data_IF_247328476276
#
_entry.id   IF_247328476276
#
_cell.length_a   1.000
_cell.length_b   1.000
_cell.length_c   1.000
_cell.angle_alpha   90.00
_cell.angle_beta   90.00
_cell.angle_gamma   90.00
#
_symmetry.space_group_name_H-M   'P 1'
#
loop_
_entity.id
_entity.type
_entity.pdbx_description
1 polymer ?
#
# COMPACT_ATOMS: atom_id res chain seq x y z
N UNK A 1 -10.87 14.02 11.48
CA UNK A 1 -10.94 12.61 12.10
C UNK A 1 -10.29 12.13 13.16
N UNK A 2 -10.55 12.24 14.58
CA UNK A 2 -9.47 11.57 15.82
C UNK A 2 -9.79 10.02 16.28
N UNK A 3 -8.71 10.06 15.85
CA UNK A 3 -8.64 8.08 15.84
C UNK A 3 -8.47 7.80 17.30
N UNK A 4 -8.68 8.30 18.00
CA UNK A 4 -9.34 8.18 19.79
C UNK A 4 -10.12 7.71 19.92
N UNK A 5 -10.56 8.53 19.62
CA UNK A 5 -12.43 8.45 19.61
C UNK A 5 -13.02 7.38 18.70
N UNK A 6 -12.62 6.77 17.67
CA UNK A 6 -13.21 5.77 16.67
C UNK A 6 -13.08 4.52 17.69
N UNK A 7 -14.58 3.62 16.96
CA UNK A 7 -14.71 2.32 17.86
C UNK A 7 -13.93 1.20 17.75
N UNK A 8 -13.81 0.10 18.08
CA UNK A 8 -13.28 -1.40 17.51
C UNK A 8 -13.27 -1.56 15.97
N UNK A 9 -14.88 -1.43 15.49
CA UNK A 9 -15.38 -1.96 14.38
C UNK A 9 -15.05 -1.11 13.79
N UNK A 10 -14.79 0.74 13.82
CA UNK A 10 -14.57 2.02 13.39
C UNK A 10 -12.91 1.87 12.46
N UNK A 11 -12.20 1.57 13.39
CA UNK A 11 -11.05 1.17 13.00
C UNK A 11 -10.36 -0.44 12.15
N UNK A 12 -11.03 -1.08 12.68
CA UNK A 12 -11.45 -2.33 11.83
C UNK A 12 -11.53 -1.99 10.23
N UNK A 13 -12.37 -1.13 9.90
CA UNK A 13 -13.22 -0.70 8.63
C UNK A 13 -12.11 0.06 8.11
N UNK A 14 -11.34 0.40 9.15
CA UNK A 14 -10.49 1.64 8.34
C UNK A 14 -8.69 1.10 8.14
N UNK A 15 -8.22 0.25 8.73
CA UNK A 15 -7.56 -0.78 8.51
C UNK A 15 -7.96 -1.75 7.14
N UNK A 16 -8.78 -2.04 7.23
CA UNK A 16 -9.73 -3.22 6.30
C UNK A 16 -10.00 -2.71 4.72
N UNK A 17 -10.12 -1.23 4.58
CA UNK A 17 -9.85 -0.58 3.17
C UNK A 17 -8.27 -0.23 3.01
N UNK A 18 -7.78 -0.68 3.84
CA UNK A 18 -5.92 -0.17 3.50
C UNK A 18 -5.47 -1.10 3.39
N UNK A 19 -6.00 -2.88 3.13
CA UNK A 19 -5.46 -3.64 3.10
C UNK A 19 -4.91 -4.19 4.10
N UNK A 20 -5.23 -3.68 5.70
CA UNK A 20 -4.15 -4.42 6.64
C UNK A 20 -5.05 -5.07 7.22
N UNK A 21 -4.38 -6.22 7.80
CA UNK A 21 -5.26 -7.22 9.15
C UNK A 21 -5.21 -6.31 10.14
N UNK A 22 -7.14 -6.57 10.86
CA UNK A 22 -7.12 -6.11 12.35
C UNK A 22 -6.25 -6.82 13.30
N UNK A 23 -5.68 -6.03 14.47
CA UNK A 23 -5.35 -6.87 15.13
C UNK A 23 -6.16 -6.73 16.62
N UNK A 24 -5.51 -7.55 17.42
CA UNK A 24 -6.07 -8.16 18.97
C UNK A 24 -6.43 -7.06 19.63
N UNK A 25 -5.81 -5.60 19.86
CA UNK A 25 -5.78 -5.06 20.75
C UNK A 25 -6.22 -3.59 19.36
N UNK A 26 -7.30 -2.49 20.50
CA UNK A 26 -7.48 -1.29 19.43
C UNK A 26 -6.30 -0.15 19.76
N UNK A 27 -4.84 -0.27 20.52
CA UNK A 27 -3.97 0.85 20.61
C UNK A 27 -3.45 0.63 19.83
N UNK A 28 -3.22 -0.89 19.19
CA UNK A 28 -2.45 -1.24 18.14
C UNK A 28 -3.05 -0.79 16.69
N UNK A 29 -4.01 -0.82 16.99
CA UNK A 29 -5.03 -0.15 16.01
C UNK A 29 -5.12 1.12 15.54
N UNK A 30 -4.95 2.09 16.35
CA UNK A 30 -5.02 3.14 16.41
C UNK A 30 -3.28 4.03 15.77
N UNK A 31 -2.26 2.79 16.77
CA UNK A 31 -0.75 3.42 16.17
C UNK A 31 -0.74 3.07 14.65
N UNK A 32 -1.52 2.44 14.08
CA UNK A 32 -0.83 1.45 12.38
C UNK A 32 -1.99 2.86 11.55
N UNK A 33 -3.29 3.07 12.01
CA UNK A 33 -4.21 4.19 11.28
C UNK A 33 -3.84 5.97 11.47
N UNK A 34 -3.14 6.56 12.49
CA UNK A 34 -2.58 7.63 12.69
C UNK A 34 -1.92 8.17 11.50
N UNK A 35 -0.83 7.14 11.13
CA UNK A 35 0.40 7.68 10.22
C UNK A 35 -0.08 7.58 8.99
N UNK A 36 -1.14 6.82 8.45
CA UNK A 36 -2.00 6.55 7.42
C UNK A 36 -2.67 7.62 6.59
N UNK A 37 -3.81 8.12 7.85
CA UNK A 37 -4.31 9.04 7.67
C UNK A 37 -3.93 10.21 7.42
N UNK A 38 -2.41 11.04 8.16
CA UNK A 38 -1.59 11.70 8.11
C UNK A 38 -0.86 11.70 6.53
N UNK A 39 -0.33 10.68 6.23
CA UNK A 39 0.15 10.80 4.90
C UNK A 39 -1.25 10.90 3.68
N UNK A 40 -2.41 9.97 3.76
CA UNK A 40 -3.69 10.85 3.13
C UNK A 40 -3.93 12.35 2.92
N UNK A 41 -3.64 12.86 4.57
CA UNK A 41 -4.10 14.10 4.42
C UNK A 41 -2.81 14.95 3.59
N UNK A 42 -2.31 14.23 3.71
CA UNK A 42 -0.45 15.09 3.32
C UNK A 42 -0.68 14.90 1.55
N UNK A 43 -1.87 14.07 0.85
CA UNK A 43 -1.61 13.74 -0.52
C UNK A 43 -0.32 12.82 -1.04
N UNK A 44 0.23 12.07 0.53
CA UNK A 44 1.48 10.95 0.28
C UNK A 44 1.39 9.32 0.00
N UNK A 45 -0.53 9.63 0.08
CA UNK A 45 -0.78 8.23 0.16
C UNK A 45 -2.28 8.03 -0.42
N UNK A 46 -2.73 7.28 -1.52
CA UNK A 46 -4.17 6.68 -2.08
C UNK A 46 -4.78 5.36 -1.14
N UNK A 47 -5.84 5.71 -0.91
CA UNK A 47 -6.66 4.26 -0.63
C UNK A 47 -6.72 3.23 -1.72
N UNK A 48 -6.25 1.75 -1.75
CA UNK A 48 -6.41 1.28 -2.49
C UNK A 48 -7.50 0.90 -2.58
N UNK A 49 -8.32 0.23 -4.03
CA UNK A 49 -9.88 0.02 -4.61
C UNK A 49 -10.22 -1.46 -3.58
N UNK A 50 -11.31 -0.84 -2.87
CA UNK A 50 -11.66 -1.90 -1.89
C UNK A 50 -13.18 -2.42 -3.12
N UNK A 51 -13.20 -3.80 -2.52
CA UNK A 51 -14.49 -4.41 -3.01
C UNK A 51 -15.18 -5.10 -1.48
N UNK A 52 -16.12 -3.98 -1.44
CA UNK A 52 -17.17 -4.42 -0.47
C UNK A 52 -17.90 -4.14 -1.43
N UNK A 53 -19.31 -5.22 -0.74
CA UNK A 53 -20.90 -4.92 -1.16
C UNK A 53 -21.25 -4.04 -1.22
N UNK A 54 -21.60 -3.43 -2.03
CA UNK A 54 -22.16 -1.77 -1.77
C UNK A 54 -23.37 -1.38 -1.01
N UNK A 55 -24.69 -2.96 -0.92
CA UNK A 55 -25.17 -2.56 -0.20
C UNK A 55 -25.11 -3.13 1.56
N UNK A 56 -24.28 -3.65 1.52
CA UNK A 56 -23.85 -3.58 2.81
C UNK A 56 -23.11 -2.82 3.62
N UNK A 57 -22.11 -2.06 3.05
CA UNK A 57 -22.00 -0.61 3.36
C UNK A 57 -22.73 0.54 3.42
N UNK A 58 -23.58 0.92 2.81
CA UNK A 58 -24.83 1.49 2.75
C UNK A 58 -25.94 0.85 4.25
N UNK A 59 -25.87 -0.50 4.52
CA UNK A 59 -26.99 -0.72 5.71
C UNK A 59 -25.92 -0.28 6.96
N UNK A 60 -24.58 -0.78 6.69
CA UNK A 60 -24.51 0.00 8.45
C UNK A 60 -24.07 0.94 8.42
N UNK A 61 -23.73 2.27 7.23
CA UNK A 61 -23.41 3.59 7.06
C UNK A 61 -25.28 4.22 7.95
N UNK A 62 -26.58 3.95 7.46
CA UNK A 62 -27.85 3.99 7.92
C UNK A 62 -27.81 3.70 9.13
N UNK A 63 -27.50 2.43 9.57
CA UNK A 63 -27.25 2.12 10.93
C UNK A 63 -26.69 2.69 12.21
N UNK A 64 -25.61 3.51 11.62
CA UNK A 64 -24.94 4.48 12.36
C UNK A 64 -25.20 5.93 12.24
N UNK A 65 -25.97 6.39 10.65
CA UNK A 65 -26.23 7.42 10.93
C UNK A 65 -27.99 7.80 11.98
N UNK A 66 -28.34 6.59 12.38
CA UNK A 66 -29.35 6.58 12.96
C UNK A 66 -29.41 6.78 14.56
N UNK A 67 -28.12 5.83 14.81
CA UNK A 67 -27.13 5.91 16.29
C UNK A 67 -26.52 7.57 16.56
N UNK A 68 -26.25 7.89 15.55
CA UNK A 68 -25.56 9.48 15.77
C UNK A 68 -26.92 10.56 16.00
N UNK A 69 -27.97 10.19 14.91
CA UNK A 69 -29.09 10.81 15.10
C UNK A 69 -30.10 10.99 16.63
N UNK A 70 -29.82 10.02 17.19
CA UNK A 70 -30.40 9.63 18.19
C UNK A 70 -29.61 10.03 19.38
N UNK A 71 -27.76 9.86 19.46
CA UNK A 71 -27.42 10.42 20.28
C UNK A 71 -27.36 11.91 20.30
N UNK A 72 -27.44 12.64 19.35
CA UNK A 72 -27.32 14.43 18.77
C UNK A 72 -28.92 15.08 19.39
N UNK A 73 -29.89 13.96 19.39
CA UNK A 73 -31.34 14.06 19.54
C UNK A 73 -30.86 14.19 21.49
N UNK A 74 -30.71 13.36 21.82
CA UNK A 74 -30.54 13.38 23.10
C UNK A 74 -29.43 14.45 24.29
N UNK A 75 -28.30 15.18 23.24
CA UNK A 75 -27.27 15.96 23.80
C UNK A 75 -28.65 17.02 24.57
N UNK A 76 -28.32 17.34 25.96
CA UNK A 76 -28.46 18.65 26.82
C UNK A 76 -27.47 19.32 26.45
N UNK A 77 -27.99 20.81 26.67
CA UNK A 77 -27.04 22.03 26.82
C UNK A 77 -25.82 21.72 28.22
N UNK A 78 -25.66 20.98 28.44
CA UNK A 78 -24.69 20.04 29.88
C UNK A 78 -23.46 19.32 29.09
N UNK A 79 -24.00 18.98 27.70
CA UNK A 79 -23.00 17.99 26.67
C UNK A 79 -21.56 18.09 27.11
N UNK A 80 -20.83 17.32 27.11
CA UNK A 80 -19.48 17.11 27.56
C UNK A 80 -18.94 17.05 26.37
N UNK A 81 -17.33 18.26 26.57
CA UNK A 81 -16.81 18.48 24.82
C UNK A 81 -16.22 16.93 24.58
N UNK A 82 -15.94 15.88 25.52
CA UNK A 82 -15.71 14.60 25.43
C UNK A 82 -16.98 13.97 24.10
N UNK A 83 -18.25 14.11 24.43
CA UNK A 83 -19.47 13.50 23.39
C UNK A 83 -19.70 14.25 22.30
N UNK A 84 -19.32 16.00 22.34
CA UNK A 84 -19.62 16.68 21.01
C UNK A 84 -18.51 15.93 20.39
N UNK A 85 -16.98 16.03 20.98
CA UNK A 85 -15.91 15.07 19.67
C UNK A 85 -16.33 14.33 19.32
N UNK A 86 -16.91 13.31 20.39
CA UNK A 86 -17.08 11.55 19.83
C UNK A 86 -18.45 12.07 18.78
N UNK A 87 -19.37 12.39 18.63
CA UNK A 87 -20.20 12.78 17.31
C UNK A 87 -19.28 13.06 16.24
N UNK A 88 -18.55 14.23 16.52
CA UNK A 88 -18.13 14.79 15.54
C UNK A 88 -17.40 13.81 14.86
N UNK A 89 -16.45 12.76 15.36
CA UNK A 89 -15.51 12.11 14.90
C UNK A 89 -16.59 10.84 14.11
N UNK A 90 -17.44 10.52 14.72
CA UNK A 90 -18.38 9.53 14.17
C UNK A 90 -18.89 10.22 12.88
N UNK A 91 -19.50 11.31 12.84
CA UNK A 91 -19.82 11.96 11.87
C UNK A 91 -18.96 11.98 10.70
N UNK A 92 -18.10 12.22 11.19
CA UNK A 92 -16.90 12.63 10.02
C UNK A 92 -16.68 10.57 8.72
N UNK A 93 -16.42 9.67 10.23
CA UNK A 93 -16.16 8.62 9.64
C UNK A 93 -17.40 8.03 8.62
N UNK A 94 -18.44 8.11 9.29
CA UNK A 94 -19.76 7.74 8.56
C UNK A 94 -19.33 8.34 7.24
N UNK A 95 -19.53 9.97 6.81
CA UNK A 95 -19.32 10.72 5.94
C UNK A 95 -18.32 10.18 4.90
N UNK A 96 -17.24 9.95 5.27
CA UNK A 96 -16.16 9.68 4.41
C UNK A 96 -16.34 8.22 4.10
N UNK A 97 -17.24 7.33 4.63
CA UNK A 97 -17.48 6.25 4.34
C UNK A 97 -18.83 5.95 3.42
N UNK A 98 -19.70 6.87 3.53
CA UNK A 98 -20.78 6.93 2.00
C UNK A 98 -20.21 7.25 0.94
N UNK A 99 -19.13 8.33 1.12
CA UNK A 99 -18.68 9.45 0.16
C UNK A 99 -17.52 7.97 -0.84
N UNK A 100 -17.22 6.71 -0.29
CA UNK A 100 -16.52 6.07 -0.95
C UNK A 100 -17.48 4.96 -1.71
N UNK A 101 -18.51 4.80 -0.98
CA UNK A 101 -19.33 4.11 -1.93
C UNK A 101 -19.76 4.14 -3.07
N UNK A 102 -19.16 2.98 -4.18
CA UNK A 102 -20.07 3.29 -5.61
C UNK A 102 -20.38 1.95 -6.39
N UNK A 103 -22.38 2.57 -5.93
CA UNK A 103 -23.01 1.41 -6.40
C UNK A 103 -22.20 1.13 -7.90
N UNK A 104 -22.98 0.51 -8.85
CA UNK A 104 -22.83 -0.30 -9.65
C UNK A 104 -23.91 0.66 -11.15
N UNK A 105 -23.33 0.98 -12.07
CA UNK A 105 -24.34 1.94 -12.85
C UNK A 105 -25.96 1.24 -12.79
N UNK A 106 -26.31 -0.19 -12.77
CA UNK A 106 -26.97 -0.70 -13.04
C UNK A 106 -28.41 -0.82 -11.23
N UNK A 107 -27.48 -0.32 -10.26
CA UNK A 107 -27.95 -0.64 -8.71
C UNK A 107 -28.77 1.09 -8.77
N UNK A 108 -30.03 1.40 -9.72
CA UNK A 108 -30.75 2.68 -9.18
C UNK A 108 -31.18 2.92 -7.63
N UNK A 109 -31.19 1.97 -6.83
CA UNK A 109 -31.85 2.09 -5.72
C UNK A 109 -30.89 2.41 -4.67
N UNK A 110 -29.46 2.09 -4.82
CA UNK A 110 -28.68 1.87 -3.94
C UNK A 110 -27.46 3.61 -4.52
N UNK A 111 -28.14 3.98 -5.78
CA UNK A 111 -27.61 5.73 -5.66
C UNK A 111 -28.50 5.99 -5.38
N UNK A 112 -29.84 5.82 -4.81
CA UNK A 112 -31.12 6.83 -4.12
C UNK A 112 -30.85 7.03 -2.56
N UNK A 113 -30.58 5.67 -1.81
CA UNK A 113 -29.71 5.26 -0.82
C UNK A 113 -28.45 6.36 -0.59
N UNK A 114 -27.49 5.89 -1.56
CA UNK A 114 -26.29 6.67 -0.91
C UNK A 114 -26.18 8.29 -0.85
N UNK A 115 -27.44 8.73 -1.72
CA UNK A 115 -27.63 10.32 -1.61
C UNK A 115 -28.47 10.65 -0.52
N UNK A 116 -29.32 10.18 -0.26
CA UNK A 116 -30.39 9.95 1.11
C UNK A 116 -29.24 10.17 2.35
N UNK A 117 -28.56 9.23 2.55
CA UNK A 117 -27.72 8.87 3.73
C UNK A 117 -26.51 10.49 3.68
N UNK A 118 -25.69 10.65 2.52
CA UNK A 118 -25.34 11.99 2.63
C UNK A 118 -25.98 13.07 2.48
N UNK A 119 -26.80 13.55 2.33
CA UNK A 119 -27.93 14.19 2.89
C UNK A 119 -28.80 14.44 4.15
N UNK A 120 -28.87 13.07 4.55
CA UNK A 120 -28.90 13.19 5.99
C UNK A 120 -27.87 13.46 7.43
N UNK A 121 -26.54 12.76 6.55
CA UNK A 121 -25.12 13.83 7.19
C UNK A 121 -24.93 14.94 7.11
N UNK A 122 -25.13 15.56 6.26
CA UNK A 122 -25.10 16.76 5.92
C UNK A 122 -26.49 17.84 7.26
N UNK A 123 -27.42 17.58 7.46
CA UNK A 123 -28.53 17.76 8.27
C UNK A 123 -27.87 17.55 9.69
N UNK A 124 -27.00 16.58 9.97
CA UNK A 124 -26.91 15.88 11.26
C UNK A 124 -25.69 16.72 11.82
N UNK A 125 -24.72 17.19 10.43
CA UNK A 125 -23.89 18.11 11.12
C UNK A 125 -23.72 19.63 11.60
N UNK A 126 -25.04 20.20 10.56
CA UNK A 126 -25.59 21.48 10.80
C UNK A 126 -26.46 21.60 12.46
N UNK A 127 -27.45 20.74 12.77
CA UNK A 127 -27.53 20.29 13.77
C UNK A 127 -26.95 19.91 15.10
N UNK A 128 -25.31 19.46 14.79
CA UNK A 128 -24.40 19.54 16.05
C UNK A 128 -23.97 20.73 16.03
N UNK A 129 -23.74 21.64 15.43
CA UNK A 129 -23.55 23.05 14.93
C UNK A 129 -24.03 23.71 16.17
N UNK A 130 -25.38 23.73 15.64
CA UNK A 130 -26.39 24.51 16.20
C UNK A 130 -26.36 24.53 17.91
N UNK A 131 -25.64 23.18 18.35
CA UNK A 131 -25.36 22.89 19.71
C UNK A 131 -23.96 22.99 20.34
N UNK A 132 -23.25 23.31 19.64
CA UNK A 132 -22.13 23.27 20.24
C UNK A 132 -22.03 24.65 21.28
N UNK A 133 -21.78 24.44 22.67
CA UNK A 133 -22.05 25.60 23.47
C UNK A 133 -20.69 26.77 23.38
N UNK A 134 -19.44 26.19 22.48
CA UNK A 134 -18.73 27.81 21.83
C UNK A 134 -19.08 28.83 21.33
N UNK A 135 -20.03 27.83 19.98
CA UNK A 135 -20.72 28.94 18.77
C UNK A 135 -22.01 29.81 20.15
N UNK A 136 -22.36 29.12 20.62
CA UNK A 136 -23.84 29.90 21.36
C UNK A 136 -22.77 31.05 22.16
N UNK A 137 -21.80 31.27 22.49
CA UNK A 137 -21.23 31.85 23.37
C UNK A 137 -20.13 32.89 22.19
N UNK A 138 -19.98 32.51 21.32
CA UNK A 138 -19.28 33.60 20.52
C UNK A 138 -20.32 34.45 19.74
N UNK A 139 -21.26 34.22 19.99
CA UNK A 139 -22.55 35.14 18.98
C UNK A 139 -22.88 36.17 19.74
N UNK A 140 -22.82 36.17 21.20
CA UNK A 140 -22.51 37.16 22.07
C UNK A 140 -21.30 38.06 22.52
N UNK A 141 -19.92 38.19 21.92
CA UNK A 141 -19.09 38.53 22.17
C UNK A 141 -18.19 38.74 20.97
N UNK A 142 -17.50 39.80 20.73
CA UNK A 142 -16.57 40.05 19.95
C UNK A 142 -16.48 40.07 18.23
N UNK A 143 -16.95 41.21 17.75
CA UNK A 143 -16.16 41.44 16.94
C UNK A 143 -14.77 41.79 16.35
N UNK A 144 -13.90 40.73 16.47
CA UNK A 144 -12.97 40.84 16.13
C UNK A 144 -12.14 39.51 16.40
N UNK A 145 -12.64 38.10 15.86
CA UNK A 145 -11.95 37.28 15.09
C UNK A 145 -12.37 36.39 13.64
N UNK A 146 -11.13 35.94 12.66
CA UNK A 146 -11.23 36.08 11.62
C UNK A 146 -12.76 34.36 11.66
N UNK A 147 -14.29 34.88 10.79
CA UNK A 147 -15.34 34.06 10.84
C UNK A 147 -14.71 32.79 10.28
N UNK A 148 -16.32 31.89 10.71
CA UNK A 148 -16.18 30.31 10.48
C UNK A 148 -15.82 30.13 8.90
N UNK A 149 -16.68 31.12 7.85
CA UNK A 149 -16.14 31.52 6.45
C UNK A 149 -14.65 31.31 6.20
N UNK A 150 -13.87 32.04 6.62
CA UNK A 150 -12.67 31.81 6.73
C UNK A 150 -11.73 31.04 7.03
N UNK A 151 -11.94 30.12 7.71
CA UNK A 151 -11.17 29.23 8.18
C UNK A 151 -11.90 27.44 6.61
N UNK A 152 -13.29 27.86 6.30
CA UNK A 152 -13.43 26.81 4.97
C UNK A 152 -13.28 27.64 3.63
N UNK A 153 -13.11 28.74 3.66
CA UNK A 153 -12.16 29.24 2.67
C UNK A 153 -10.65 28.71 2.11
N UNK A 154 -10.22 28.74 3.49
CA UNK A 154 -8.34 28.01 3.27
C UNK A 154 -8.67 26.90 3.12
N UNK A 155 -9.30 26.07 3.45
CA UNK A 155 -9.56 24.31 3.39
C UNK A 155 -10.09 24.16 1.78
N UNK A 156 -10.98 25.29 0.89
CA UNK A 156 -11.44 25.21 -0.21
C UNK A 156 -9.87 25.20 -1.13
N UNK A 157 -8.82 26.22 -0.63
CA UNK A 157 -7.90 26.71 -1.46
C UNK A 157 -7.10 26.09 -1.30
N UNK A 158 -6.53 25.33 -0.18
CA UNK A 158 -5.94 23.82 -0.62
C UNK A 158 -6.26 22.53 -1.37
N UNK A 159 -7.61 22.22 -1.31
CA UNK A 159 -8.38 21.49 -1.97
C UNK A 159 -7.93 21.74 -3.42
N UNK A 160 -8.66 23.25 -4.36
CA UNK A 160 -8.17 24.18 -5.07
C UNK A 160 -6.51 23.52 -5.60
N UNK A 161 -5.76 24.16 -4.80
CA UNK A 161 -4.32 23.66 -5.46
C UNK A 161 -4.28 22.36 -5.81
N UNK A 162 -4.32 21.39 -4.55
CA UNK A 162 -3.97 19.44 -4.93
C UNK A 162 -4.98 19.52 -6.60
N UNK A 163 -6.21 19.97 -6.84
CA UNK A 163 -6.85 19.79 -7.29
C UNK A 163 -5.68 20.77 -9.01
N UNK A 164 -5.20 21.60 -8.84
CA UNK A 164 -4.59 22.35 -10.17
C UNK A 164 -3.02 21.20 -10.66
N UNK A 165 -2.40 20.94 -9.83
CA UNK A 165 -1.82 19.98 -9.62
C UNK A 165 -1.82 18.79 -10.06
N UNK A 166 -2.94 18.14 -9.92
CA UNK A 166 -3.29 16.93 -11.13
C UNK A 166 -3.85 17.60 -12.23
N UNK A 167 -4.57 18.28 -12.11
CA UNK A 167 -5.00 18.83 -13.70
C UNK A 167 -3.45 19.04 -14.52
N UNK A 168 -2.49 19.57 -14.33
CA UNK A 168 -1.19 20.02 -14.92
C UNK A 168 -0.49 18.84 -15.22
N UNK A 169 -0.93 17.75 -14.48
CA UNK A 169 -0.37 16.32 -15.11
C UNK A 169 -1.19 15.19 -15.80
N UNK A 170 -2.18 15.63 -15.77
CA UNK A 170 -3.55 14.28 -16.37
C UNK A 170 -2.93 14.45 -18.23
N UNK A 171 -2.96 13.17 -18.54
CA UNK A 171 -2.93 12.38 -20.04
C UNK A 171 -3.67 11.78 -20.47
N UNK A 172 -4.81 11.73 -20.75
CA UNK A 172 -5.48 10.50 -21.34
C UNK A 172 -6.85 10.96 -21.94
N UNK A 173 -8.04 10.35 -21.98
CA UNK A 173 -8.73 10.07 -22.58
C UNK A 173 -9.94 10.46 -21.50
N UNK A 174 -10.69 11.92 -21.63
CA UNK A 174 -12.00 12.35 -21.18
C UNK A 174 -12.74 11.19 -20.42
N UNK A 175 -12.96 9.82 -20.74
CA UNK A 175 -13.40 8.60 -20.23
C UNK A 175 -12.78 8.37 -19.54
N UNK A 176 -11.51 8.40 -18.62
CA UNK A 176 -10.38 7.85 -18.28
C UNK A 176 -11.74 7.95 -16.63
N UNK A 177 -11.26 7.05 -15.69
CA UNK A 177 -11.53 6.97 -14.15
C UNK A 177 -10.92 7.72 -13.70
N UNK A 178 -9.92 8.64 -13.56
CA UNK A 178 -8.88 9.84 -13.39
C UNK A 178 -9.46 10.94 -13.30
N UNK A 179 -9.95 11.13 -15.25
CA UNK A 179 -10.43 12.50 -15.66
C UNK A 179 -12.31 12.54 -14.68
N UNK A 180 -12.16 11.54 -14.92
CA UNK A 180 -14.27 11.89 -14.27
C UNK A 180 -13.91 12.04 -12.92
N UNK A 181 -12.90 11.00 -12.25
CA UNK A 181 -12.84 11.19 -10.57
C UNK A 181 -12.02 13.01 -10.34
N UNK A 182 -11.47 13.76 -11.50
CA UNK A 182 -10.96 14.99 -11.22
C UNK A 182 -11.87 16.11 -11.22
N UNK A 183 -13.17 15.60 -12.61
CA UNK A 183 -14.18 16.98 -12.96
C UNK A 183 -15.38 16.64 -12.10
N UNK A 184 -15.15 15.25 -10.92
CA UNK A 184 -16.23 15.20 -10.03
C UNK A 184 -15.79 16.18 -9.24
N UNK A 185 -14.59 15.86 -8.70
CA UNK A 185 -14.31 17.20 -7.41
C UNK A 185 -14.19 18.20 -7.45
N UNK A 186 -13.70 18.98 -8.80
CA UNK A 186 -13.65 20.15 -9.49
C UNK A 186 -15.28 20.55 -9.22
N UNK A 187 -15.92 20.04 -9.55
CA UNK A 187 -17.88 20.01 -9.61
C UNK A 187 -18.17 20.44 -8.39
N UNK A 188 -17.76 19.56 -7.42
CA UNK A 188 -18.04 19.91 -5.66
C UNK A 188 -17.20 20.46 -5.12
N UNK A 189 -16.67 21.11 -5.13
CA UNK A 189 -15.48 22.22 -5.10
C UNK A 189 -16.25 23.51 -5.02
N UNK A 190 -16.69 23.31 -6.58
CA UNK A 190 -17.48 25.05 -7.30
C UNK A 190 -18.39 24.50 -6.83
N UNK A 191 -19.40 23.83 -6.71
CA UNK A 191 -20.68 23.90 -6.16
C UNK A 191 -20.84 24.35 -4.64
N UNK A 192 -19.74 23.67 -3.93
CA UNK A 192 -19.88 24.15 -2.48
C UNK A 192 -19.31 26.09 -2.52
N UNK A 193 -18.04 26.60 -3.29
CA UNK A 193 -18.05 27.70 -3.29
C UNK A 193 -19.11 28.12 -3.91
N UNK A 194 -19.99 28.04 -4.56
CA UNK A 194 -21.23 29.11 -4.64
C UNK A 194 -22.09 29.09 -4.32
N UNK A 195 -22.82 28.25 -3.06
CA UNK A 195 -23.39 27.82 -1.94
C UNK A 195 -22.85 28.44 -1.01
N UNK A 196 -21.90 28.62 -0.69
CA UNK A 196 -21.04 29.23 0.66
C UNK A 196 -21.46 30.61 0.78
N UNK A 197 -22.20 31.01 0.77
CA UNK A 197 -22.85 32.82 2.01
C UNK A 197 -22.23 32.85 2.48
N UNK A 198 -21.63 34.46 1.93
CA UNK A 198 -20.51 35.47 3.18
C UNK A 198 -21.17 36.32 3.39
N UNK A 199 -20.99 36.99 4.53
CA UNK A 199 -21.64 38.68 4.98
C UNK A 199 -20.23 39.37 4.98
N UNK A 200 -19.11 39.34 5.15
CA UNK A 200 -18.17 39.98 5.02
C UNK A 200 -17.79 40.36 3.52
N UNK A 201 -17.22 41.24 3.14
CA UNK A 201 -16.29 41.82 1.93
C UNK A 201 -14.98 40.98 1.79
N UNK A 202 -14.38 40.65 2.73
CA UNK A 202 -12.99 40.40 2.75
C UNK A 202 -12.89 39.10 1.83
N UNK A 203 -14.37 38.41 3.03
CA UNK A 203 -14.55 36.72 2.57
C UNK A 203 -14.95 36.71 1.20
N UNK A 204 -16.29 37.59 0.65
CA UNK A 204 -16.58 37.30 -0.29
C UNK A 204 -15.87 37.40 -1.57
N UNK A 205 -14.58 37.98 -1.66
CA UNK A 205 -13.50 38.43 -2.54
C UNK A 205 -12.24 37.47 -2.81
N UNK A 206 -12.06 36.51 -1.53
CA UNK A 206 -11.36 35.25 -1.10
C UNK A 206 -12.09 34.18 -2.03
N UNK A 207 -13.74 33.56 -1.64
CA UNK A 207 -14.79 33.03 -2.18
C UNK A 207 -14.51 33.42 -4.05
N UNK A 208 -14.72 34.54 -4.65
CA UNK A 208 -14.76 35.21 -5.96
C UNK A 208 -13.23 34.65 -6.38
N UNK A 209 -12.53 34.87 -5.66
CA UNK A 209 -11.59 34.17 -6.16
C UNK A 209 -10.97 32.75 -6.44
N UNK A 210 -11.57 32.20 -5.67
CA UNK A 210 -11.24 30.49 -5.09
C UNK A 210 -12.18 30.14 -6.35
N UNK A 211 -13.49 30.83 -6.77
CA UNK A 211 -14.39 30.39 -7.60
C UNK A 211 -13.43 30.61 -8.93
N UNK A 212 -13.20 31.66 -9.65
CA UNK A 212 -12.59 32.27 -10.62
C UNK A 212 -11.44 30.99 -11.09
N UNK A 213 -10.56 30.98 -10.35
CA UNK A 213 -9.18 30.11 -10.18
C UNK A 213 -9.82 28.59 -10.32
N UNK A 214 -11.10 28.13 -9.60
CA UNK A 214 -11.61 26.57 -9.90
C UNK A 214 -12.50 26.37 -11.40
N UNK A 215 -12.54 27.94 -11.76
CA UNK A 215 -13.33 27.58 -13.29
C UNK A 215 -12.23 27.99 -14.48
N UNK A 216 -10.86 28.65 -14.11
CA UNK A 216 -9.73 28.58 -14.98
C UNK A 216 -9.51 27.48 -14.99
N UNK A 217 -9.28 26.41 -13.85
CA UNK A 217 -8.98 24.86 -14.02
C UNK A 217 -9.52 23.75 -14.67
N UNK A 218 -10.97 24.08 -14.54
CA UNK A 218 -12.20 23.44 -14.98
C UNK A 218 -11.34 23.56 -16.52
N UNK A 219 -11.43 24.43 -16.77
CA UNK A 219 -10.98 25.09 -18.30
C UNK A 219 -9.47 24.71 -19.20
N UNK A 220 -8.54 24.73 -18.28
CA UNK A 220 -7.02 23.62 -18.51
C UNK A 220 -7.66 22.06 -18.10
N UNK A 221 -8.17 22.09 -17.72
CA UNK A 221 -8.70 20.33 -17.52
C UNK A 221 -9.21 19.79 -19.20
N UNK A 222 -10.28 20.93 -19.56
CA UNK A 222 -11.02 20.82 -20.68
C UNK A 222 -10.28 20.98 -21.97
N UNK A 223 -9.10 21.68 -22.07
CA UNK A 223 -8.29 22.26 -23.01
C UNK A 223 -7.02 20.66 -22.83
N UNK A 224 -7.10 20.17 -22.03
CA UNK A 224 -5.98 18.98 -22.27
C UNK A 224 -6.99 17.77 -22.64
N UNK A 225 -7.95 17.85 -21.72
CA UNK A 225 -8.80 16.59 -22.53
C UNK A 225 -9.31 16.71 -24.22
N UNK A 226 -9.28 17.91 -24.83
CA UNK A 226 -9.40 18.15 -26.20
C UNK A 226 -8.17 18.33 -26.84
N UNK A 227 -7.00 18.40 -26.52
CA UNK A 227 -6.06 18.45 -27.61
C UNK A 227 -5.17 16.97 -27.51
N UNK A 228 -6.47 16.30 -28.98
CA UNK A 228 -5.31 14.83 -29.43
C UNK A 228 -4.04 15.67 -30.09
N UNK A 229 -3.55 16.42 -29.51
CA UNK A 229 -2.21 16.38 -30.51
C UNK A 229 -1.00 15.93 -29.80
N UNK A 230 -1.05 14.39 -30.87
CA UNK A 230 0.52 13.53 -30.83
C UNK A 230 1.29 14.47 -31.20
N UNK A 231 2.36 14.24 -29.86
CA UNK A 231 4.01 15.89 -29.52
C UNK A 231 4.71 15.04 -29.41
N UNK A 232 5.60 13.79 -30.34
CA UNK A 232 6.73 13.86 -30.66
C UNK A 232 7.28 13.51 -29.09
N UNK A 233 6.96 12.07 -28.68
CA UNK A 233 8.16 11.29 -27.84
C UNK A 233 8.80 10.47 -28.85
N UNK A 234 9.50 10.14 -28.54
CA UNK A 234 10.78 9.30 -29.50
C UNK A 234 10.14 7.73 -29.05
N UNK A 235 10.53 6.23 -29.81
CA UNK A 235 9.53 5.16 -30.40
C UNK A 235 10.37 4.80 -28.95
N UNK A 236 10.24 4.27 -27.74
CA UNK A 236 10.53 3.17 -27.01
C UNK A 236 9.26 2.04 -26.81
N UNK A 237 9.92 1.13 -26.86
CA UNK A 237 9.17 -0.28 -27.04
C UNK A 237 7.66 -0.74 -26.22
N UNK A 238 6.54 -1.65 -27.44
CA UNK A 238 5.81 -2.35 -26.74
C UNK A 238 5.37 -3.48 -25.61
N UNK A 239 6.28 -2.70 -24.71
CA UNK A 239 6.43 -3.27 -23.25
C UNK A 239 6.59 -2.72 -22.36
N UNK A 240 5.62 -1.75 -22.02
CA UNK A 240 5.33 -1.26 -20.65
C UNK A 240 3.97 -1.13 -20.08
N UNK A 241 3.51 -2.19 -19.65
CA UNK A 241 2.42 -2.24 -18.77
C UNK A 241 2.47 -1.05 -17.28
N UNK A 242 1.55 -0.29 -17.02
CA UNK A 242 1.05 0.49 -16.23
C UNK A 242 2.23 0.37 -14.50
N UNK A 243 3.22 0.83 -14.32
CA UNK A 243 4.57 1.03 -13.29
C UNK A 243 3.43 1.56 -12.31
N UNK A 244 2.81 0.25 -11.48
CA UNK A 244 2.58 1.00 -10.19
C UNK A 244 3.32 1.48 -9.11
N UNK A 245 3.60 2.79 -8.98
CA UNK A 245 4.74 3.15 -7.96
C UNK A 245 4.54 2.92 -6.55
N UNK A 246 5.28 1.79 -6.24
CA UNK A 246 5.58 1.24 -4.61
C UNK A 246 5.55 2.11 -3.70
N UNK A 247 5.43 2.15 -2.92
CA UNK A 247 5.41 2.67 -1.52
C UNK A 247 7.18 3.07 -1.13
N UNK A 248 7.97 4.08 -1.23
CA UNK A 248 9.25 4.19 -1.43
C UNK A 248 8.61 4.22 0.69
N UNK A 249 9.55 2.96 1.27
CA UNK A 249 9.23 3.22 2.90
C UNK A 249 10.74 3.60 3.04
N UNK A 250 11.48 4.51 4.14
CA UNK A 250 12.74 5.41 3.88
C UNK A 250 13.39 4.03 4.81
N UNK A 251 14.59 3.83 4.48
CA UNK A 251 15.74 2.35 4.87
C UNK A 251 15.12 2.51 6.19
N UNK A 252 15.81 3.68 7.21
CA UNK A 252 15.70 3.55 8.76
C UNK A 252 13.82 2.66 9.09
N UNK A 253 13.34 2.81 8.30
CA UNK A 253 11.59 2.00 8.10
C UNK A 253 12.14 0.44 7.93
N UNK A 254 13.33 0.08 7.85
CA UNK A 254 12.99 -1.41 6.92
C UNK A 254 13.50 -2.16 8.20
N UNK A 255 13.96 -2.12 9.47
CA UNK A 255 13.96 -2.96 10.65
C UNK A 255 15.43 -3.76 10.30
N UNK A 256 16.37 -3.50 9.06
CA UNK A 256 17.10 -4.09 9.13
C UNK A 256 18.78 -3.44 9.57
N UNK A 257 19.54 -4.38 9.97
CA UNK A 257 20.96 -3.79 10.62
C UNK A 257 21.76 -4.89 10.48
N UNK A 258 22.90 -4.26 9.86
CA UNK A 258 24.25 -4.78 10.00
C UNK A 258 25.04 -4.61 11.39
N UNK A 259 25.50 -5.26 12.11
CA UNK A 259 26.82 -4.62 13.22
C UNK A 259 28.23 -5.27 12.76
N UNK A 260 28.08 -6.26 12.16
CA UNK A 260 29.73 -6.58 11.69
C UNK A 260 30.24 -7.36 12.75
N UNK A 261 29.30 -8.42 13.79
CA UNK A 261 29.89 -9.64 14.39
C UNK A 261 29.13 -10.69 14.41
N UNK A 262 28.03 -11.02 14.78
CA UNK A 262 27.39 -12.16 14.67
C UNK A 262 26.59 -12.56 13.20
N UNK A 263 26.58 -11.61 12.55
CA UNK A 263 26.15 -12.07 11.29
C UNK A 263 25.91 -11.99 9.91
N UNK A 264 25.59 -12.64 9.26
CA UNK A 264 26.26 -13.41 7.88
C UNK A 264 25.86 -12.25 7.40
N UNK A 265 26.97 -11.94 6.35
CA UNK A 265 26.70 -10.67 5.19
C UNK A 265 26.02 -11.07 4.12
N UNK A 266 25.78 -12.58 3.23
CA UNK A 266 24.72 -12.85 3.01
C UNK A 266 23.52 -12.60 3.13
N UNK A 267 22.74 -12.96 4.53
CA UNK A 267 22.08 -12.98 5.00
C UNK A 267 21.29 -11.67 5.18
N UNK A 268 22.20 -10.54 5.52
CA UNK A 268 21.62 -9.47 5.58
C UNK A 268 21.92 -8.65 3.97
N UNK A 269 22.61 -9.22 2.96
CA UNK A 269 22.65 -8.64 1.67
C UNK A 269 21.33 -9.17 1.42
N UNK A 270 20.49 -10.57 1.02
CA UNK A 270 19.82 -11.19 0.64
C UNK A 270 18.35 -10.29 1.40
N UNK A 271 18.17 -10.10 2.74
CA UNK A 271 17.13 -9.31 3.21
C UNK A 271 17.24 -7.89 2.25
N UNK A 272 18.39 -7.41 2.09
CA UNK A 272 18.30 -5.81 1.55
C UNK A 272 17.81 -6.32 0.11
N UNK A 273 17.63 -7.15 -0.53
CA UNK A 273 17.63 -7.38 -1.85
C UNK A 273 16.25 -7.83 -2.29
N UNK A 274 15.21 -7.92 -0.86
CA UNK A 274 14.30 -8.36 -0.93
C UNK A 274 13.14 -7.38 -0.47
N UNK A 275 14.19 -6.40 0.16
CA UNK A 275 13.14 -5.41 0.54
C UNK A 275 13.47 -3.91 -0.44
N UNK A 276 14.83 -4.20 -1.05
CA UNK A 276 14.95 -3.41 -2.05
C UNK A 276 13.73 -3.13 -3.57
N UNK A 277 13.61 -4.88 -3.64
CA UNK A 277 12.25 -5.29 -4.76
C UNK A 277 10.97 -5.12 -4.37
N UNK A 278 10.98 -5.27 -3.02
CA UNK A 278 9.84 -4.93 -2.55
C UNK A 278 9.19 -3.40 -2.01
N UNK A 279 9.71 -2.41 -2.26
CA UNK A 279 9.70 -1.14 -2.08
C UNK A 279 10.42 -0.40 -2.95
N UNK A 280 10.58 -1.27 -4.15
CA UNK A 280 11.33 -0.63 -5.63
C UNK A 280 12.19 0.54 -4.92
N UNK A 281 13.19 0.40 -4.31
CA UNK A 281 14.27 1.57 -3.45
C UNK A 281 15.34 0.79 -4.91
N UNK A 282 16.20 2.09 -5.00
CA UNK A 282 17.33 2.10 -6.14
C UNK A 282 18.76 1.87 -5.42
N UNK A 283 19.60 1.71 -6.34
CA UNK A 283 21.35 1.09 -5.60
C UNK A 283 20.85 2.59 -5.23
N UNK A 284 21.14 3.93 -5.91
CA UNK A 284 21.91 5.07 -5.67
C UNK A 284 20.73 5.76 -3.84
N UNK A 285 19.47 4.99 -3.87
CA UNK A 285 18.85 5.27 -2.58
C UNK A 285 20.00 4.73 -1.60
N UNK A 286 19.95 3.16 -1.63
CA UNK A 286 20.14 2.85 -0.95
C UNK A 286 22.24 3.23 -0.36
N UNK A 287 23.25 3.57 -1.15
CA UNK A 287 23.79 4.34 -1.04
C UNK A 287 24.19 5.47 -0.34
N UNK A 288 23.12 6.19 -1.06
CA UNK A 288 22.75 7.69 0.32
C UNK A 288 22.79 7.51 1.16
N UNK A 289 21.61 6.89 2.03
CA UNK A 289 21.42 6.04 3.72
C UNK A 289 21.72 4.81 3.99
N UNK A 290 23.29 4.71 3.45
CA UNK A 290 23.67 3.26 3.46
C UNK A 290 23.76 3.70 4.98
N UNK A 291 24.13 4.55 5.84
CA UNK A 291 24.33 4.67 7.44
C UNK A 291 23.31 4.07 8.29
N UNK A 292 21.85 3.93 7.57
CA UNK A 292 20.51 3.85 8.45
C UNK A 292 21.02 2.32 8.23
N UNK A 293 21.49 1.40 7.37
CA UNK A 293 21.45 0.15 7.23
C UNK A 293 22.62 -0.29 8.25
N UNK A 294 23.42 0.05 8.70
CA UNK A 294 24.65 -0.31 9.51
C UNK A 294 24.88 0.49 11.14
N UNK A 295 25.08 -0.66 12.29
CA UNK A 295 25.42 -0.31 13.25
C UNK A 295 26.47 -0.98 13.94
N UNK A 296 26.93 -0.59 15.29
CA UNK A 296 28.59 -1.51 15.61
C UNK A 296 30.21 -0.99 15.28
N UNK A 297 30.36 -2.09 15.31
CA UNK A 297 31.64 -1.63 14.01
C UNK A 297 31.19 -1.87 12.50
N UNK A 298 30.70 -2.12 12.37
CA UNK A 298 30.19 -2.20 10.59
C UNK A 298 29.96 -0.86 10.36
N UNK A 299 29.53 0.48 11.29
CA UNK A 299 29.23 2.09 11.23
C UNK A 299 30.57 2.00 10.77
N UNK A 300 31.23 2.20 11.70
CA UNK A 300 32.73 2.54 11.89
C UNK A 300 33.42 2.44 10.88
N UNK A 301 33.59 1.06 10.58
CA UNK A 301 34.39 0.66 8.73
C UNK A 301 33.29 1.46 7.88
N UNK A 302 32.01 1.50 7.58
CA UNK A 302 31.19 2.30 6.65
C UNK A 302 32.03 4.07 6.18
N UNK A 303 31.80 4.14 8.04
CA UNK A 303 32.79 5.58 7.74
C UNK A 303 33.88 6.07 7.51
N UNK A 304 34.91 4.55 6.94
CA UNK A 304 36.13 5.00 6.72
C UNK A 304 36.26 4.50 4.76
N UNK A 305 35.42 3.72 4.93
CA UNK A 305 35.53 3.41 3.43
C UNK A 305 34.43 4.32 2.91
N UNK A 306 33.58 5.32 2.84
CA UNK A 306 32.46 6.24 2.26
C UNK A 306 33.27 7.28 1.47
N UNK A 307 34.11 7.14 1.48
CA UNK A 307 34.92 8.57 0.79
C UNK A 307 35.35 8.00 -0.27
N UNK A 308 36.05 6.24 -0.49
CA UNK A 308 36.47 5.91 -1.43
C UNK A 308 35.72 5.06 -2.31
N UNK A 309 34.56 5.16 -1.84
CA UNK A 309 33.68 4.30 -2.84
C UNK A 309 32.41 5.68 -2.99
N UNK A 310 31.92 4.99 -4.56
CA UNK A 310 31.18 5.99 -5.32
C UNK A 310 29.56 5.11 -5.33
N UNK A 311 29.57 3.85 -5.08
CA UNK A 311 27.95 3.03 -5.59
C UNK A 311 28.22 1.97 -4.11
N UNK A 312 26.57 1.53 -4.23
CA UNK A 312 26.31 0.80 -3.35
C UNK A 312 26.91 -0.42 -3.55
N UNK A 313 27.24 -1.36 -5.01
CA UNK A 313 27.95 -2.34 -5.33
C UNK A 313 29.21 -2.22 -4.96
N UNK A 314 30.10 -1.31 -4.82
CA UNK A 314 31.38 -0.43 -4.49
C UNK A 314 31.45 -1.09 -2.41
N UNK A 315 30.26 -0.72 -2.14
CA UNK A 315 30.56 -0.72 -0.36
C UNK A 315 30.02 -2.70 -0.48
N UNK A 316 29.43 -2.83 -1.02
CA UNK A 316 28.78 -4.14 -0.88
C UNK A 316 30.50 -5.10 -1.03
N UNK A 317 30.99 -4.99 -1.90
CA UNK A 317 32.12 -5.37 -2.22
C UNK A 317 33.60 -5.25 -1.21
N UNK A 318 33.57 -4.59 -0.67
CA UNK A 318 34.54 -3.92 0.36
C UNK A 318 33.84 -4.77 1.83
N UNK A 319 32.38 -4.72 1.60
CA UNK A 319 31.92 -5.33 2.82
C UNK A 319 32.21 -7.29 3.05
N UNK A 320 32.45 -7.69 1.84
CA UNK A 320 32.90 -8.90 1.82
C UNK A 320 34.00 -9.08 2.00
N UNK A 321 34.73 -8.23 1.55
CA UNK A 321 36.24 -8.49 1.88
C UNK A 321 36.68 -8.25 3.14
N UNK A 322 35.90 -7.74 4.25
CA UNK A 322 36.40 -7.08 5.97
C UNK A 322 35.49 -8.02 6.48
N UNK A 323 34.17 -8.55 6.15
CA UNK A 323 33.45 -9.32 6.90
C UNK A 323 33.03 -10.97 6.66
N UNK A 324 33.56 -10.77 5.69
CA UNK A 324 33.62 -12.71 5.08
C UNK A 324 35.10 -13.26 5.41
N UNK A 325 35.22 -14.68 5.53
CA UNK A 325 36.35 -15.37 5.65
C UNK A 325 36.51 -15.36 4.40
N UNK A 326 38.66 -15.48 4.05
CA UNK A 326 39.12 -15.76 2.77
C UNK A 326 38.75 -16.59 1.88
N UNK A 327 38.21 -17.93 2.89
CA UNK A 327 37.70 -19.00 1.94
C UNK A 327 36.35 -19.54 1.65
N UNK A 328 35.12 -18.32 2.29
CA UNK A 328 33.83 -18.58 1.96
C UNK A 328 33.81 -19.37 0.68
N UNK A 329 34.16 -18.39 -0.36
CA UNK A 329 33.44 -19.37 -1.88
C UNK A 329 34.19 -20.80 -1.50
N UNK A 330 35.17 -20.89 -1.18
CA UNK A 330 35.29 -22.24 -1.40
C UNK A 330 34.87 -22.96 -0.46
N UNK A 331 34.45 -22.78 0.66
CA UNK A 331 33.55 -23.95 1.84
C UNK A 331 31.88 -23.40 1.09
N UNK A 332 31.82 -22.21 0.67
CA UNK A 332 30.16 -22.67 0.00
C UNK A 332 30.28 -23.56 -1.11
N UNK A 333 31.05 -24.13 -2.47
CA UNK A 333 31.20 -25.06 -3.25
C UNK A 333 31.38 -26.39 -2.59
N UNK A 334 31.74 -26.65 -1.36
CA UNK A 334 32.14 -27.84 -0.50
C UNK A 334 30.63 -28.22 -0.39
N UNK A 335 30.09 -26.93 0.63
CA UNK A 335 28.99 -27.08 0.72
C UNK A 335 27.57 -27.51 -0.72
N UNK A 336 27.13 -26.67 -1.47
CA UNK A 336 26.99 -26.58 -2.29
C UNK A 336 27.17 -28.65 -2.95
N UNK A 337 28.22 -29.25 -3.20
CA UNK A 337 28.77 -30.55 -3.92
C UNK A 337 27.99 -31.17 -3.02
N UNK A 338 28.35 -31.45 -1.53
CA UNK A 338 27.90 -32.06 -0.43
C UNK A 338 26.63 -32.36 -0.20
N UNK A 339 25.81 -30.97 -0.71
CA UNK A 339 24.74 -31.39 -0.37
C UNK A 339 23.50 -32.33 -1.45
N UNK A 340 23.27 -33.28 -0.42
CA UNK A 340 22.24 -34.26 -1.42
C UNK A 340 20.93 -34.29 -0.55
N UNK A 341 19.62 -34.47 -1.72
CA UNK A 341 18.40 -34.51 -1.53
C UNK A 341 18.13 -35.40 -0.08
N UNK A 342 17.52 -35.17 0.69
CA UNK A 342 17.03 -35.65 1.75
C UNK A 342 15.75 -36.86 1.15
N UNK A 343 15.96 -38.29 1.82
CA UNK A 343 15.07 -38.99 1.71
C UNK A 343 13.59 -38.48 1.62
N UNK A 344 12.51 -38.14 2.37
CA UNK A 344 11.42 -37.18 2.63
C UNK A 344 11.30 -35.58 1.85
N UNK A 345 12.67 -35.29 1.74
CA UNK A 345 12.67 -34.04 0.85
C UNK A 345 11.72 -33.83 -0.81
N UNK A 346 10.92 -33.24 -0.96
CA UNK A 346 10.43 -32.85 -2.17
C UNK A 346 11.38 -32.09 -3.01
N UNK A 347 11.35 -32.29 -4.01
CA UNK A 347 11.99 -31.93 -5.74
C UNK A 347 11.57 -30.54 -5.43
N UNK A 348 10.76 -30.22 -5.30
CA UNK A 348 10.92 -28.70 -5.32
C UNK A 348 11.38 -27.62 -4.11
N UNK A 349 11.15 -28.39 -3.17
CA UNK A 349 11.60 -27.93 -1.79
C UNK A 349 12.96 -27.88 -2.16
N UNK A 350 14.08 -29.06 -2.30
CA UNK A 350 15.39 -29.87 -2.67
C UNK A 350 15.95 -28.36 -3.58
N UNK A 351 15.03 -28.12 -4.88
CA UNK A 351 15.99 -27.36 -5.91
C UNK A 351 15.95 -25.99 -5.74
N UNK A 352 14.85 -25.61 -4.71
CA UNK A 352 14.34 -24.63 -4.12
C UNK A 352 15.79 -24.05 -3.20
N UNK A 353 16.33 -24.69 -2.17
CA UNK A 353 17.64 -24.74 -1.81
C UNK A 353 18.90 -24.76 -2.28
N UNK A 354 18.99 -25.76 -3.23
CA UNK A 354 19.99 -25.54 -3.91
C UNK A 354 20.31 -24.04 -5.13
N UNK A 355 18.58 -23.68 -5.32
CA UNK A 355 19.19 -22.40 -6.01
C UNK A 355 19.92 -20.98 -4.83
N UNK A 356 19.06 -21.08 -3.91
CA UNK A 356 19.70 -20.31 -2.67
C UNK A 356 21.23 -20.42 -2.45
N UNK A 357 22.05 -21.51 -2.20
CA UNK A 357 23.06 -21.61 -2.67
C UNK A 357 23.93 -20.92 -3.28
N UNK A 358 23.06 -21.51 -4.87
CA UNK A 358 24.04 -20.99 -6.21
C UNK A 358 23.61 -19.75 -6.30
N UNK A 359 22.38 -18.58 -5.67
CA UNK A 359 22.46 -17.12 -5.55
C UNK A 359 23.35 -16.50 -4.60
N UNK A 360 24.03 -17.34 -3.05
CA UNK A 360 25.38 -16.88 -2.42
C UNK A 360 26.55 -16.69 -3.26
N UNK A 361 26.73 -17.50 -4.15
CA UNK A 361 27.90 -17.62 -5.05
C UNK A 361 28.51 -15.75 -5.45
N UNK A 362 29.74 -15.70 -5.23
CA UNK A 362 29.94 -14.46 -6.19
C UNK A 362 29.80 -14.09 -7.45
N UNK A 363 30.18 -15.68 -8.36
CA UNK A 363 30.22 -15.65 -9.80
C UNK A 363 29.33 -16.67 -9.90
N UNK A 364 28.08 -16.47 -10.82
CA UNK A 364 27.23 -17.37 -10.92
C UNK A 364 27.51 -18.34 -11.94
N UNK A 365 27.20 -19.98 -11.79
CA UNK A 365 27.57 -21.10 -12.54
C UNK A 365 26.93 -20.98 -14.00
N UNK A 366 26.76 -21.44 -14.28
CA UNK A 366 26.22 -21.60 -15.99
C UNK A 366 24.96 -22.58 -15.82
N UNK A 367 23.93 -23.08 -16.43
CA UNK A 367 22.77 -23.60 -15.84
C UNK A 367 23.27 -24.79 -16.24
N UNK A 368 23.68 -24.82 -16.97
CA UNK A 368 24.26 -26.42 -17.27
C UNK A 368 24.95 -27.03 -15.90
N UNK A 369 25.95 -26.27 -15.62
CA UNK A 369 26.76 -26.86 -14.04
C UNK A 369 26.07 -26.94 -13.08
N UNK A 370 24.98 -25.95 -13.08
CA UNK A 370 24.10 -26.06 -11.86
C UNK A 370 23.40 -27.30 -11.68
N UNK A 371 22.29 -27.97 -13.48
CA UNK A 371 21.81 -28.77 -13.53
C UNK A 371 22.71 -29.96 -13.13
N UNK A 372 23.92 -30.32 -13.68
CA UNK A 372 24.94 -31.01 -13.44
C UNK A 372 24.56 -31.61 -11.88
N UNK A 373 25.18 -30.86 -11.33
CA UNK A 373 25.33 -30.72 -9.78
C UNK A 373 24.06 -30.93 -9.21
N UNK A 374 22.94 -30.68 -9.45
CA UNK A 374 21.29 -31.23 -8.58
C UNK A 374 21.48 -32.28 -9.26
N UNK A 375 21.20 -32.88 -10.26
CA UNK A 375 21.19 -34.09 -10.43
C UNK A 375 21.79 -35.11 -9.70
N UNK A 376 23.25 -34.71 -9.80
CA UNK A 376 24.25 -35.80 -9.28
C UNK A 376 23.91 -35.93 -8.18
N UNK A 377 23.50 -34.69 -7.07
CA UNK A 377 22.67 -34.98 -6.16
C UNK A 377 21.75 -35.14 -5.45
N UNK A 378 20.95 -35.69 -7.08
CA UNK A 378 19.44 -36.30 -6.39
C UNK A 378 19.24 -37.74 -5.27
N UNK A 379 18.00 -37.70 -4.66
CA UNK A 379 18.41 -39.12 -3.87
C UNK A 379 17.73 -39.79 -5.32
N UNK A 380 18.47 -41.40 -4.64
CA UNK A 380 18.35 -42.37 -5.67
C UNK A 380 17.39 -42.50 -6.34
N UNK A 381 16.09 -42.69 -5.60
CA UNK A 381 15.07 -43.08 -5.80
C UNK A 381 14.45 -42.17 -7.36
N UNK A 382 14.70 -40.78 -6.92
CA UNK A 382 14.35 -40.36 -8.71
C UNK A 382 15.83 -40.54 -9.77
N UNK A 383 16.63 -40.56 -10.00
CA UNK A 383 17.91 -41.11 -10.30
C UNK A 383 17.34 -42.28 -11.33
N UNK A 384 16.89 -43.01 -10.94
CA UNK A 384 16.23 -44.57 -10.99
C UNK A 384 15.42 -44.08 -12.38
N UNK A 385 14.90 -43.44 -11.89
CA UNK A 385 13.10 -42.68 -12.48
C UNK A 385 13.67 -42.00 -14.20
N UNK A 386 14.67 -41.27 -13.79
CA UNK A 386 15.14 -40.01 -14.89
C UNK A 386 15.97 -40.25 -15.41
N UNK A 387 16.99 -41.15 -15.52
CA UNK A 387 18.09 -41.63 -15.75
C UNK A 387 18.06 -41.64 -17.62
N UNK A 388 16.76 -42.00 -18.21
CA UNK A 388 16.46 -42.37 -18.94
C UNK A 388 16.07 -41.32 -20.07
N UNK A 389 15.74 -39.92 -19.31
CA UNK A 389 14.78 -39.06 -19.80
C UNK A 389 16.26 -37.90 -19.75
N UNK A 390 16.29 -36.89 -21.13
CA UNK A 390 16.73 -35.93 -21.40
C UNK A 390 16.66 -34.93 -20.27
N UNK A 391 17.09 -34.00 -19.57
CA UNK A 391 16.74 -33.07 -18.57
C UNK A 391 17.83 -31.79 -19.43
N UNK A 392 16.81 -30.72 -19.74
CA UNK A 392 17.52 -29.65 -19.94
C UNK A 392 17.70 -28.22 -19.16
N UNK A 393 16.61 -28.43 -18.08
CA UNK A 393 16.23 -27.06 -17.25
C UNK A 393 16.32 -27.48 -15.97
N UNK A 394 16.55 -26.56 -14.54
CA UNK A 394 15.81 -27.01 -13.71
C UNK A 394 14.18 -26.97 -13.79
N UNK A 395 13.80 -26.36 -14.09
CA UNK A 395 12.51 -26.17 -14.56
C UNK A 395 11.72 -27.76 -14.72
N UNK A 396 12.19 -28.14 -15.92
CA UNK A 396 12.00 -29.54 -16.02
C UNK A 396 12.31 -30.50 -15.69
N UNK A 397 13.41 -30.57 -14.72
CA UNK A 397 13.40 -31.68 -13.80
C UNK A 397 12.55 -31.08 -12.46
N UNK A 398 11.81 -30.12 -11.75
CA UNK A 398 10.75 -30.25 -10.96
C UNK A 398 10.18 -30.93 -11.56
N UNK A 399 9.08 -30.26 -12.50
CA UNK A 399 8.34 -30.90 -13.32
C UNK A 399 8.13 -32.51 -13.84
N UNK A 400 9.11 -32.91 -13.58
CA UNK A 400 9.35 -34.58 -13.97
C UNK A 400 9.41 -35.35 -12.46
N UNK A 401 10.27 -34.31 -11.95
CA UNK A 401 10.14 -35.02 -10.25
C UNK A 401 8.97 -34.78 -9.69
N UNK A 402 7.76 -34.07 -9.92
CA UNK A 402 6.31 -34.02 -9.03
C UNK A 402 6.08 -35.08 -9.36
N UNK A 403 5.83 -35.29 -10.49
CA UNK A 403 4.85 -36.72 -11.21
C UNK A 403 5.42 -37.77 -10.98
N UNK A 404 7.28 -37.77 -10.40
CA UNK A 404 7.11 -39.21 -9.81
C UNK A 404 6.77 -38.84 -8.56
N UNK A 405 7.00 -38.34 -8.13
CA UNK A 405 6.37 -37.69 -6.31
C UNK A 405 4.51 -38.50 -6.27
N UNK A 406 3.71 -37.63 -7.60
CA UNK A 406 2.40 -38.50 -7.57
C UNK A 406 2.22 -39.52 -7.60
N UNK A 407 3.21 -40.23 -8.30
CA UNK A 407 2.97 -41.83 -8.84
C UNK A 407 3.52 -42.75 -7.98
N UNK A 408 4.52 -41.84 -6.60
CA UNK A 408 4.66 -42.99 -5.59
C UNK A 408 4.00 -42.79 -4.82
N UNK A 409 3.12 -42.07 -4.54
CA UNK A 409 1.72 -41.36 -3.98
C UNK A 409 0.32 -42.36 -4.44
N UNK A 410 0.13 -42.66 -6.13
CA UNK A 410 -1.31 -43.20 -6.02
C UNK A 410 -0.03 -45.13 -5.62
N UNK A 411 0.88 -45.22 -5.89
CA UNK A 411 1.40 -46.98 -5.54
C UNK A 411 0.88 -46.89 -3.87
N UNK A 412 1.33 -45.74 -3.24
CA UNK A 412 1.52 -46.23 -1.89
C UNK A 412 -0.27 -46.41 -1.62
N UNK A 413 -0.68 -45.37 -2.21
CA UNK A 413 -2.62 -45.98 -1.83
C UNK A 413 -3.51 -46.91 -2.94
N UNK A 414 -2.65 -47.57 -3.33
CA UNK A 414 -3.20 -48.50 -4.10
C UNK A 414 -3.54 -50.07 -3.49
N UNK A 415 -4.94 -50.27 -3.25
CA UNK A 415 -5.52 -51.20 -2.69
C UNK A 415 -6.27 -51.92 -3.67
N UNK A 416 -5.89 -53.75 -3.69
CA UNK A 416 -6.46 -54.95 -4.56
C UNK A 416 -7.71 -54.79 -4.27
N UNK A 417 -8.73 -55.17 -5.15
CA UNK A 417 -9.86 -54.95 -5.72
C UNK A 417 -10.20 -56.21 -4.16
N UNK A 418 -11.18 -56.19 -3.57
CA UNK A 418 -11.75 -57.36 -2.68
C UNK A 418 -11.90 -58.54 -3.43
N UNK A 419 -11.90 -59.63 -3.26
CA UNK A 419 -11.93 -60.55 -3.63
C UNK A 419 -13.19 -61.11 -3.43
N UNK A 420 -14.04 -61.52 -4.72
CA UNK A 420 -15.47 -61.99 -5.01
C UNK A 420 -15.48 -63.51 -4.05
N UNK A 421 -16.62 -63.32 -2.72
CA UNK A 421 -16.76 -64.57 -2.45
C UNK A 421 -17.51 -65.47 -3.48
N UNK A 422 -16.56 -66.55 -3.48
CA UNK A 422 -17.22 -68.05 -4.27
C UNK A 422 -18.12 -68.44 -3.73
N UNK A 423 -19.78 -68.17 -4.15
CA UNK A 423 -20.35 -68.76 -3.89
C UNK A 423 -20.72 -70.44 -3.88
#
# INVERSE_FOLDING_TARGET
MDTNRLSKEELTYELRIRGLAAESTVDEMRRKIRPLLRLEREGKAMLPVYETSTAEDLDICKGKINALEALITELDETASEHELRKIDTGLQHVTNRVNRVRPEDSNTEAWQLKRQLADKCAELWALCEERDPKVKQEVEETSSRPSGNMIELDRFGKILTAIRVQVAYITGDRGSPVARQLEDRLADLLSRLTLLSTEDEEEENVRLGYLEESMECLQEFGRRMTSGTAGKVERIDPCNEPVIKKIQVPLKDWGIKFSGDDQSVHAFLEAIEEMKSARNASDADLFNSAFDLFSGRALIWLKAIRRETSSWEEIVQEMRNEFEPLDYTERLWEEIRSRTQGEDEKIGFYVSVMRNYFHRLPQKPTENEVLRIVLRNLHPYYLERLGLQKISSLAELVEKGRRIEDNRWRIQMYRPPPLKKTL
#
